data_IF_406761954510
#
_entry.id   IF_406761954510
#
_cell.length_a   1.000
_cell.length_b   1.000
_cell.length_c   1.000
_cell.angle_alpha   90.00
_cell.angle_beta   90.00
_cell.angle_gamma   90.00
#
_symmetry.space_group_name_H-M   'P 1'
#
loop_
_entity.id
_entity.type
_entity.pdbx_description
1 polymer ?
#
# COMPACT_ATOMS: atom_id res chain seq x y z
N UNK A 1 10.03 -27.11 1.29
CA UNK A 1 9.60 -25.43 0.78
C UNK A 1 9.35 -24.71 1.66
N UNK A 2 9.49 -23.81 2.33
CA UNK A 2 9.17 -23.02 2.83
C UNK A 2 8.18 -21.80 2.39
N UNK A 3 6.73 -22.50 2.36
CA UNK A 3 5.54 -21.25 1.78
C UNK A 3 5.62 -20.29 3.16
N UNK A 4 6.22 -19.02 2.26
CA UNK A 4 5.73 -17.67 3.05
C UNK A 4 5.45 -16.75 1.68
N UNK A 5 3.97 -16.28 1.98
CA UNK A 5 3.79 -15.58 0.51
C UNK A 5 3.65 -13.87 1.54
N UNK A 6 4.13 -12.77 0.55
CA UNK A 6 4.40 -11.66 0.61
C UNK A 6 3.66 -10.92 -0.14
N UNK A 7 2.72 -10.12 0.74
CA UNK A 7 2.18 -8.99 -0.26
C UNK A 7 2.64 -7.84 0.11
N UNK A 8 2.66 -6.85 -1.30
CA UNK A 8 3.08 -5.75 -1.22
C UNK A 8 2.23 -4.69 -1.70
N UNK A 9 1.68 -3.29 -1.19
CA UNK A 9 0.64 -2.79 -1.23
C UNK A 9 0.96 -1.42 -0.76
N UNK A 10 0.66 -0.43 -1.60
CA UNK A 10 0.64 1.41 -1.41
C UNK A 10 -0.57 1.13 -0.73
N UNK A 11 -0.30 1.86 0.59
CA UNK A 11 -1.75 2.58 0.91
C UNK A 11 -1.87 4.14 1.38
N UNK A 12 -3.29 4.68 1.11
CA UNK A 12 -3.39 5.91 1.62
C UNK A 12 -4.23 6.01 2.78
N UNK A 13 -3.53 6.10 4.15
CA UNK A 13 -3.68 5.86 4.88
C UNK A 13 -5.52 7.09 5.56
N UNK A 14 -5.38 7.85 4.76
CA UNK A 14 -6.25 9.26 5.41
C UNK A 14 -7.07 9.81 4.04
N UNK A 15 -7.77 9.11 3.14
CA UNK A 15 -8.26 9.83 2.15
C UNK A 15 -9.88 10.31 2.61
N UNK A 16 -10.14 11.62 1.77
CA UNK A 16 -11.60 12.01 1.94
C UNK A 16 -12.48 11.05 1.19
N UNK A 17 -13.87 11.15 1.07
CA UNK A 17 -14.65 10.12 0.48
C UNK A 17 -14.25 10.24 -1.13
N UNK A 18 -14.41 11.95 -1.61
CA UNK A 18 -13.90 12.11 -2.62
C UNK A 18 -13.03 11.57 -3.67
N UNK A 19 -11.53 11.67 -2.81
CA UNK A 19 -10.60 10.89 -3.04
C UNK A 19 -10.29 9.66 -2.92
N UNK A 20 -11.13 8.70 -2.13
CA UNK A 20 -11.61 7.31 -2.23
C UNK A 20 -11.73 6.36 -3.47
N UNK A 21 -13.08 7.72 -3.81
CA UNK A 21 -14.26 7.13 -5.35
C UNK A 21 -13.06 7.35 -6.45
N UNK A 22 -11.85 8.68 -6.35
CA UNK A 22 -11.24 8.99 -7.04
C UNK A 22 -10.38 8.12 -7.54
N UNK A 23 -9.66 7.38 -6.62
CA UNK A 23 -8.68 6.64 -5.95
C UNK A 23 -9.33 5.06 -7.35
N UNK A 24 -10.47 4.94 -6.88
CA UNK A 24 -11.33 3.60 -7.57
C UNK A 24 -11.11 3.63 -9.02
N UNK A 25 -11.39 5.02 -9.74
CA UNK A 25 -11.53 4.87 -11.23
C UNK A 25 -9.59 6.06 -11.94
N UNK A 26 -9.13 6.28 -11.29
CA UNK A 26 -7.49 6.65 -11.54
C UNK A 26 -6.70 5.74 -11.47
N UNK A 27 -6.43 4.92 -10.59
CA UNK A 27 -5.74 3.70 -10.25
C UNK A 27 -5.95 2.63 -10.40
N UNK A 28 -5.36 1.53 -10.93
CA UNK A 28 -5.67 0.42 -11.57
C UNK A 28 -5.71 -0.63 -10.27
N UNK A 29 -6.80 -1.80 -10.20
CA UNK A 29 -6.42 -2.39 -9.03
C UNK A 29 -6.61 -1.80 -7.63
N UNK A 30 -6.84 -0.94 -7.66
CA UNK A 30 -7.40 0.27 -6.42
C UNK A 30 -8.29 -0.61 -5.54
N UNK A 31 -8.33 -0.22 -4.42
CA UNK A 31 -9.28 -0.62 -3.34
C UNK A 31 -9.76 0.48 -2.51
N UNK A 32 -10.69 0.81 -1.72
CA UNK A 32 -10.97 1.64 -0.17
C UNK A 32 -11.81 1.27 0.39
N UNK A 33 -11.16 1.00 1.52
CA UNK A 33 -12.66 0.59 2.67
C UNK A 33 -12.85 1.91 3.91
N UNK A 34 -13.62 2.31 4.33
CA UNK A 34 -14.04 3.06 5.52
C UNK A 34 -13.36 2.99 6.87
N UNK A 35 -12.50 4.27 7.39
CA UNK A 35 -12.03 3.95 8.63
C UNK A 35 -12.85 4.31 9.42
N UNK A 36 -14.22 3.80 10.11
CA UNK A 36 -15.38 4.17 10.93
C UNK A 36 -14.49 4.97 12.22
N UNK A 37 -13.48 5.02 12.69
CA UNK A 37 -12.84 5.66 13.97
C UNK A 37 -12.65 6.62 13.68
N UNK A 38 -12.16 7.18 12.21
CA UNK A 38 -11.24 8.31 12.25
C UNK A 38 -12.06 9.45 10.95
N UNK A 39 -13.41 8.60 10.33
CA UNK A 39 -14.10 9.64 9.84
C UNK A 39 -13.59 9.75 8.38
N UNK A 40 -12.51 8.68 7.72
CA UNK A 40 -11.93 8.57 6.56
C UNK A 40 -11.84 7.52 6.01
N UNK A 41 -11.22 7.45 4.84
CA UNK A 41 -10.88 5.99 3.68
C UNK A 41 -9.60 5.43 4.20
N UNK A 42 -9.01 4.30 3.65
CA UNK A 42 -7.96 4.04 3.73
C UNK A 42 -8.29 3.17 2.21
N UNK A 43 -6.96 3.51 1.19
CA UNK A 43 -7.13 3.37 -0.56
C UNK A 43 -6.24 2.53 -0.04
N UNK A 44 -6.07 1.53 -0.92
CA UNK A 44 -4.84 0.00 -1.33
C UNK A 44 -5.20 -0.12 -2.81
N UNK A 45 -3.29 0.18 -2.88
CA UNK A 45 -3.40 0.02 -4.30
C UNK A 45 -2.02 -1.24 -4.50
N UNK A 46 -2.72 -2.88 -4.55
CA UNK A 46 -1.59 -3.58 -4.93
C UNK A 46 -0.45 -3.42 -6.06
N UNK A 47 0.87 -3.25 -5.19
CA UNK A 47 2.13 -2.84 -6.12
C UNK A 47 2.25 -3.67 -7.38
N UNK A 48 2.46 -3.12 -8.06
CA UNK A 48 3.11 -3.81 -9.58
C UNK A 48 3.86 -2.53 -9.93
N UNK A 49 4.81 -2.95 -10.96
CA UNK A 49 5.39 -2.13 -12.04
C UNK A 49 4.25 -1.32 -12.72
N UNK A 50 3.26 -1.55 -12.79
CA UNK A 50 2.22 -1.03 -13.87
C UNK A 50 1.42 0.10 -12.93
N UNK A 51 1.47 -0.21 -12.00
CA UNK A 51 0.75 1.06 -11.25
C UNK A 51 1.51 2.12 -10.40
N UNK A 52 2.53 2.27 -10.63
CA UNK A 52 4.13 3.03 -10.08
C UNK A 52 3.58 4.72 -10.30
N UNK A 53 3.40 5.09 -11.74
CA UNK A 53 3.10 6.35 -12.22
C UNK A 53 2.18 6.42 -11.83
N UNK A 54 0.56 5.90 -12.02
CA UNK A 54 -1.13 6.54 -11.11
C UNK A 54 -0.69 6.78 -9.60
N UNK A 55 0.32 5.80 -9.11
CA UNK A 55 0.16 5.92 -7.33
C UNK A 55 0.56 7.27 -7.53
N UNK A 56 1.20 7.78 -7.98
CA UNK A 56 2.60 9.07 -7.87
C UNK A 56 1.77 9.91 -8.37
N UNK A 57 1.13 9.82 -9.55
CA UNK A 57 0.38 10.96 -9.85
C UNK A 57 -0.70 11.35 -9.24
N UNK A 58 -1.45 10.34 -8.81
CA UNK A 58 -2.79 10.33 -7.92
C UNK A 58 -1.82 11.15 -6.57
N UNK A 59 -1.15 10.58 -5.84
CA UNK A 59 -0.81 11.36 -4.59
C UNK A 59 -0.07 12.94 -4.46
N UNK A 60 0.66 13.46 -6.28
CA UNK A 60 0.83 14.67 -5.98
C UNK A 60 -0.20 15.33 -6.82
N UNK A 61 -1.49 14.82 -7.50
CA UNK A 61 -3.12 15.71 -7.56
C UNK A 61 -3.81 15.97 -6.75
N UNK A 62 -3.60 14.46 -5.64
CA UNK A 62 -4.83 14.77 -4.38
C UNK A 62 -4.03 15.31 -3.28
N UNK A 63 -2.78 16.27 -3.74
CA UNK A 63 -2.00 16.08 -2.54
C UNK A 63 -1.95 15.94 -1.37
N UNK A 64 -1.86 14.15 -1.14
CA UNK A 64 -1.64 13.45 0.26
C UNK A 64 -0.40 13.84 0.86
N UNK A 65 -0.57 13.95 2.27
CA UNK A 65 0.36 14.51 3.31
C UNK A 65 1.30 12.93 3.21
N UNK A 66 2.69 12.43 3.10
CA UNK A 66 3.97 12.09 3.50
C UNK A 66 3.65 11.05 4.53
N UNK A 67 2.94 11.48 5.48
CA UNK A 67 2.48 10.80 6.94
C UNK A 67 1.14 9.92 6.63
N UNK A 68 0.55 10.23 5.95
CA UNK A 68 -0.63 9.82 5.44
C UNK A 68 -0.74 8.56 4.68
N UNK A 69 0.43 8.16 3.81
CA UNK A 69 0.69 6.57 3.22
C UNK A 69 1.34 6.36 3.59
N UNK A 70 1.46 5.13 3.30
CA UNK A 70 2.70 4.01 3.19
C UNK A 70 2.81 2.33 2.65
N UNK A 71 4.31 1.83 2.31
CA UNK A 71 3.85 0.83 1.58
C UNK A 71 3.81 -0.32 2.87
N UNK A 72 2.80 -1.02 2.40
CA UNK A 72 2.27 -2.18 3.65
C UNK A 72 2.73 -3.47 2.51
N UNK A 73 3.56 -4.14 3.73
CA UNK A 73 4.33 -5.33 3.82
C UNK A 73 3.72 -6.75 4.13
N UNK A 74 2.69 -7.10 3.76
CA UNK A 74 2.14 -8.38 4.60
C UNK A 74 2.40 -9.73 4.50
N UNK A 75 3.38 -10.59 5.37
CA UNK A 75 3.83 -11.85 5.59
C UNK A 75 3.23 -13.03 5.85
N UNK A 76 2.74 -13.92 5.43
CA UNK A 76 1.94 -15.02 5.81
C UNK A 76 2.93 -16.50 5.85
N UNK A 77 3.16 -16.97 6.73
CA UNK A 77 4.14 -17.50 7.30
C UNK A 77 3.36 -18.77 7.68
N UNK A 78 4.01 -20.35 7.84
CA UNK A 78 3.65 -21.53 8.32
C UNK A 78 4.64 -22.00 9.36
N UNK A 79 5.56 -20.65 9.86
CA UNK A 79 6.88 -21.08 10.35
C UNK A 79 7.01 -19.75 11.62
N UNK A 80 7.25 -19.41 12.50
CA UNK A 80 7.31 -18.36 13.36
C UNK A 80 8.23 -17.35 13.14
N UNK A 81 9.37 -17.81 12.46
CA UNK A 81 10.62 -17.54 12.32
C UNK A 81 10.90 -17.67 10.98
N UNK A 82 11.19 -17.01 9.72
CA UNK A 82 11.46 -17.15 8.18
C UNK A 82 12.15 -15.61 7.73
N UNK A 83 13.12 -15.88 7.26
CA UNK A 83 13.63 -13.99 6.63
C UNK A 83 13.39 -14.37 4.90
N UNK A 84 12.22 -13.28 4.90
CA UNK A 84 11.42 -12.97 3.47
C UNK A 84 12.23 -11.84 2.92
N UNK A 85 12.45 -11.95 1.62
CA UNK A 85 13.43 -10.94 1.23
C UNK A 85 12.07 -10.10 0.45
N UNK A 86 12.14 -8.88 0.75
CA UNK A 86 10.82 -7.50 0.32
C UNK A 86 11.89 -7.37 -1.44
N UNK A 87 10.11 -7.50 -1.99
CA UNK A 87 10.41 -7.45 -3.79
C UNK A 87 10.84 -6.18 -3.71
N UNK A 88 11.51 -5.77 -4.97
CA UNK A 88 12.69 -4.81 -5.21
C UNK A 88 11.73 -3.53 -6.11
N UNK A 89 9.97 -3.86 -6.12
CA UNK A 89 8.97 -3.05 -6.17
C UNK A 89 8.86 -1.91 -5.09
N UNK A 90 9.41 -2.25 -3.85
CA UNK A 90 9.44 -1.05 -2.78
C UNK A 90 10.68 -0.54 -2.81
N UNK A 91 11.80 -0.53 -3.13
CA UNK A 91 12.94 0.49 -3.56
C UNK A 91 12.77 1.46 -4.43
N UNK A 92 11.86 0.84 -5.47
CA UNK A 92 11.42 1.65 -6.87
C UNK A 92 10.07 2.59 -6.59
N UNK A 93 9.06 2.42 -5.61
CA UNK A 93 8.11 2.53 -5.07
C UNK A 93 9.01 4.22 -3.97
N UNK A 94 9.86 3.82 -3.51
CA UNK A 94 10.09 4.65 -2.02
C UNK A 94 11.32 6.18 -2.99
N UNK A 95 11.64 6.10 -3.91
CA UNK A 95 12.38 6.55 -5.16
C UNK A 95 11.11 8.10 -5.54
N UNK A 96 10.22 7.56 -5.61
CA UNK A 96 8.65 8.51 -6.05
C UNK A 96 8.20 9.02 -4.98
N UNK A 97 7.83 8.28 -3.63
CA UNK A 97 7.58 8.15 -2.33
C UNK A 97 8.39 8.12 -1.70
N UNK A 98 9.01 9.23 -0.53
CA UNK A 98 9.39 8.91 0.79
C UNK A 98 8.83 8.58 1.63
N UNK A 99 7.95 7.37 1.63
CA UNK A 99 6.95 7.20 2.77
C UNK A 99 7.44 6.00 3.48
N UNK A 100 6.89 6.18 4.92
CA UNK A 100 6.93 5.17 5.88
C UNK A 100 6.81 3.83 5.02
N UNK A 101 7.72 2.60 5.74
CA UNK A 101 7.05 0.63 5.78
C UNK A 101 6.61 0.64 6.90
N UNK A 102 5.48 0.00 6.41
CA UNK A 102 4.62 -1.27 7.56
C UNK A 102 4.44 -2.59 7.19
N UNK A 103 4.94 -3.19 8.32
CA UNK A 103 5.04 -4.99 8.26
C UNK A 103 3.73 -5.19 9.61
N UNK A 104 3.40 -6.38 8.37
CA UNK A 104 2.77 -7.19 9.19
C UNK A 104 3.02 -8.85 9.03
N UNK A 105 3.43 -8.91 10.03
CA UNK A 105 3.59 -10.64 9.85
C UNK A 105 2.63 -11.97 10.46
N UNK A 106 1.91 -12.73 9.72
CA UNK A 106 1.21 -13.98 10.34
C UNK A 106 1.35 -15.00 10.83
N UNK A 107 1.54 -16.03 11.23
CA UNK A 107 2.09 -17.18 11.73
C UNK A 107 0.46 -18.21 11.33
N UNK A 108 0.40 -18.85 10.29
CA UNK A 108 -0.80 -19.28 10.14
C UNK A 108 -0.53 -21.25 10.20
#
# INVERSE_FOLDING_TARGET
MENSEVDVSFRFLKLDKLQAYTLKHEVANSSFREHHKNNCYVGTVLLSESCIDEINDFYVRQQVSLEDCDIFVSIVSEIDSNIVDVPTIVNRMLKYIDCKLTYSFTVV
#
